data_IF_529490060597
#
_entry.id   IF_529490060597
#
_cell.length_a   1.000
_cell.length_b   1.000
_cell.length_c   1.000
_cell.angle_alpha   90.00
_cell.angle_beta   90.00
_cell.angle_gamma   90.00
#
_symmetry.space_group_name_H-M   'P 1'
#
loop_
_entity.id
_entity.type
_entity.pdbx_description
1 polymer ?
#
# COMPACT_ATOMS: atom_id res chain seq x y z
N UNK A 1 -6.65 -3.69 6.41
CA UNK A 1 -5.51 -4.10 6.01
C UNK A 1 -4.53 -4.09 6.92
N UNK A 2 -4.09 -5.41 7.38
CA UNK A 2 -2.93 -6.04 8.30
C UNK A 2 -1.76 -5.06 7.67
N UNK A 3 -0.50 -5.72 8.56
CA UNK A 3 0.67 -5.66 8.21
C UNK A 3 1.05 -6.66 7.48
N UNK A 4 1.63 -6.01 6.69
CA UNK A 4 2.33 -7.26 5.47
C UNK A 4 1.04 -7.86 4.36
N UNK A 5 -0.03 -6.88 4.14
CA UNK A 5 -1.11 -7.37 3.10
C UNK A 5 -0.61 -6.93 1.81
N UNK A 6 -0.51 -6.88 0.38
CA UNK A 6 -0.18 -6.38 -0.60
C UNK A 6 -1.87 -5.95 -1.50
N UNK A 7 -2.10 -4.80 -1.68
CA UNK A 7 -3.57 -4.10 -1.90
C UNK A 7 -2.96 -3.79 -3.62
N UNK A 8 -4.20 -3.48 -4.29
CA UNK A 8 -3.97 -2.83 -5.44
C UNK A 8 -4.11 -1.18 -5.43
N UNK A 9 -3.01 -0.81 -6.18
CA UNK A 9 -2.96 0.92 -6.31
C UNK A 9 -4.43 1.39 -6.48
N UNK A 10 -5.14 2.29 -5.84
CA UNK A 10 -6.72 2.52 -6.22
C UNK A 10 -6.52 3.70 -7.35
N UNK A 11 -4.86 4.37 -7.53
CA UNK A 11 -4.37 5.42 -7.96
C UNK A 11 -4.83 5.46 -9.49
N UNK A 12 -6.06 5.56 -10.41
CA UNK A 12 -5.92 5.24 -11.48
C UNK A 12 -4.65 6.16 -12.36
N UNK A 13 -3.61 7.36 -11.95
CA UNK A 13 -3.15 7.98 -12.93
C UNK A 13 -1.54 7.00 -12.45
N UNK A 14 -1.54 6.28 -11.33
CA UNK A 14 -0.21 5.61 -11.39
C UNK A 14 -0.37 4.43 -11.57
N UNK A 15 -1.58 3.46 -11.09
CA UNK A 15 -1.64 1.79 -11.40
C UNK A 15 -0.95 1.35 -11.97
N UNK A 16 -0.80 1.98 -13.63
CA UNK A 16 0.13 1.10 -14.46
C UNK A 16 1.26 0.94 -14.40
N UNK A 17 2.40 1.66 -13.53
CA UNK A 17 3.29 1.56 -13.40
C UNK A 17 3.64 0.99 -11.67
N UNK A 18 2.65 1.49 -11.02
CA UNK A 18 2.66 0.85 -9.59
C UNK A 18 1.63 0.08 -9.24
N UNK A 19 1.36 -1.05 -9.86
CA UNK A 19 0.28 -1.98 -9.89
C UNK A 19 -0.28 -2.04 -8.17
N UNK A 20 0.25 -2.38 -7.29
CA UNK A 20 0.21 -2.68 -6.12
C UNK A 20 1.45 -2.08 -4.53
N UNK A 21 0.74 -1.82 -3.83
CA UNK A 21 0.85 -1.56 -2.90
C UNK A 21 1.12 -2.62 -2.15
N UNK A 22 2.10 -2.28 -0.70
CA UNK A 22 2.76 -3.63 0.60
C UNK A 22 3.04 -2.73 1.72
N UNK A 23 1.46 -2.89 2.68
CA UNK A 23 1.65 -2.21 4.05
C UNK A 23 2.82 -2.86 4.43
N UNK A 24 3.19 -2.21 5.49
CA UNK A 24 4.41 -2.33 6.31
C UNK A 24 4.39 -1.65 7.28
N UNK A 25 3.06 -0.68 8.06
CA UNK A 25 2.37 -0.61 9.28
C UNK A 25 2.42 -1.28 10.16
N UNK A 26 2.77 -0.69 11.11
CA UNK A 26 2.58 -1.81 12.20
C UNK A 26 1.73 -1.69 12.96
N UNK A 27 0.55 -2.41 13.50
CA UNK A 27 -0.70 -2.71 13.51
C UNK A 27 -0.78 -1.59 14.81
N UNK A 28 -0.18 -1.15 15.63
CA UNK A 28 0.01 -0.20 16.70
C UNK A 28 0.37 1.08 16.31
N UNK A 29 -0.65 2.58 16.39
CA UNK A 29 -1.66 2.09 17.24
C UNK A 29 -2.94 2.62 15.67
N UNK A 30 -3.85 2.08 16.03
CA UNK A 30 -4.98 2.06 14.34
C UNK A 30 -5.95 3.32 14.40
N UNK A 31 -5.45 4.25 14.46
CA UNK A 31 -6.35 5.61 14.82
C UNK A 31 -6.09 6.12 13.67
N UNK A 32 -4.40 6.05 12.50
CA UNK A 32 -4.26 6.55 11.54
C UNK A 32 -5.05 6.22 10.48
N UNK A 33 -5.55 7.15 9.65
CA UNK A 33 -5.94 7.14 8.64
C UNK A 33 -5.64 6.77 7.54
N UNK A 34 -3.75 6.99 7.25
CA UNK A 34 -3.07 7.12 6.58
C UNK A 34 -2.21 5.37 6.65
N UNK A 35 -1.98 4.98 5.48
CA UNK A 35 -0.51 3.83 5.94
C UNK A 35 1.02 3.98 5.72
N UNK A 36 1.66 3.37 5.93
CA UNK A 36 2.77 3.18 5.62
C UNK A 36 2.99 2.29 4.28
N UNK A 37 3.41 2.03 2.95
CA UNK A 37 3.80 1.17 1.93
C UNK A 37 4.72 1.10 1.32
N UNK A 38 5.03 0.04 0.29
CA UNK A 38 5.78 0.12 -0.34
C UNK A 38 5.12 -0.46 -1.62
N UNK A 39 5.44 0.53 -2.48
CA UNK A 39 5.45 0.41 -4.31
C UNK A 39 5.84 -0.77 -4.98
N UNK A 40 4.71 -1.24 -5.27
CA UNK A 40 5.69 -2.34 -6.11
C UNK A 40 5.47 -2.08 -7.47
N UNK A 41 6.34 -1.73 -8.69
CA UNK A 41 6.36 -0.95 -9.43
C UNK A 41 6.47 -2.13 -10.91
N UNK A 42 6.40 -2.05 -11.69
CA UNK A 42 6.55 -2.80 -12.99
C UNK A 42 8.25 -2.14 -13.56
N UNK A 43 8.86 -3.51 -14.26
CA UNK A 43 9.79 -2.74 -14.02
C UNK A 43 9.81 -2.48 -16.30
#
# INVERSE_FOLDING_TARGET
MAQFDVFRNPNSATAEGIPFLFDVQSGLPGHLITRLVFPLARP
#
